data_IF_394999960586
#
_entry.id   IF_394999960586
#
_cell.length_a   1.000
_cell.length_b   1.000
_cell.length_c   1.000
_cell.angle_alpha   90.00
_cell.angle_beta   90.00
_cell.angle_gamma   90.00
#
_symmetry.space_group_name_H-M   'P 1'
#
loop_
_entity.id
_entity.type
_entity.pdbx_description
1 polymer ?
#
# COMPACT_ATOMS: atom_id res chain seq x y z
N UNK A 1 10.24 18.97 11.65
CA UNK A 1 9.82 17.38 10.95
C UNK A 1 8.35 17.36 11.16
N UNK A 2 7.94 16.34 10.29
CA UNK A 2 6.61 16.27 9.92
C UNK A 2 6.16 15.34 11.53
N UNK A 3 5.06 16.08 11.94
CA UNK A 3 4.55 15.70 13.23
C UNK A 3 4.13 13.72 13.07
N UNK A 4 4.89 13.16 13.92
CA UNK A 4 4.55 11.55 14.18
C UNK A 4 2.95 11.38 14.01
N UNK A 5 2.36 10.58 13.67
CA UNK A 5 0.97 10.05 13.89
C UNK A 5 1.05 9.69 15.43
N UNK A 6 -0.08 10.25 15.93
CA UNK A 6 -0.29 9.79 16.96
C UNK A 6 -1.38 8.68 17.12
N UNK A 7 -0.94 7.22 16.93
CA UNK A 7 -1.82 6.51 16.58
C UNK A 7 -1.22 5.51 17.98
N UNK A 8 -2.39 5.22 18.77
CA UNK A 8 -2.30 3.76 19.57
C UNK A 8 -2.32 2.25 19.38
N UNK A 9 -3.17 2.14 17.87
CA UNK A 9 -3.17 0.75 17.07
C UNK A 9 -3.36 1.19 15.99
N UNK A 10 -3.48 -0.03 15.03
CA UNK A 10 -4.29 -0.38 13.52
C UNK A 10 -5.08 0.37 12.88
N UNK A 11 -6.29 0.22 13.75
CA UNK A 11 -7.37 0.61 13.77
C UNK A 11 -7.25 2.33 13.75
N UNK A 12 -6.34 3.07 14.37
CA UNK A 12 -7.03 4.19 13.92
C UNK A 12 -6.68 4.87 13.12
N UNK A 13 -7.63 6.02 13.11
CA UNK A 13 -7.65 7.19 11.56
C UNK A 13 -6.30 7.64 11.23
N UNK A 14 -5.90 7.59 10.33
CA UNK A 14 -4.65 8.35 9.90
C UNK A 14 -5.67 9.26 8.66
N UNK A 15 -4.37 10.38 7.93
CA UNK A 15 -4.56 10.85 6.71
C UNK A 15 -3.19 10.55 6.40
N UNK A 16 -3.81 10.28 4.86
CA UNK A 16 -2.54 9.96 4.26
C UNK A 16 -1.92 11.55 3.72
N UNK A 17 -0.67 11.90 4.03
CA UNK A 17 -0.03 13.01 4.00
C UNK A 17 -1.14 14.11 3.59
N UNK A 18 -0.82 14.83 2.50
CA UNK A 18 -1.80 16.18 1.97
C UNK A 18 -3.13 15.49 1.16
N UNK A 19 -3.36 14.93 1.34
CA UNK A 19 -4.74 13.98 -0.18
C UNK A 19 -5.53 14.22 0.30
N UNK A 20 -5.79 14.57 2.04
CA UNK A 20 -7.45 14.40 2.91
C UNK A 20 -8.11 13.15 2.58
N UNK A 21 -7.72 12.12 1.81
CA UNK A 21 -7.75 10.56 2.25
C UNK A 21 -7.27 10.04 3.78
N UNK A 22 -8.45 9.58 4.25
CA UNK A 22 -8.36 9.33 5.70
C UNK A 22 -8.69 7.88 6.17
N UNK A 23 -7.82 6.85 6.48
CA UNK A 23 -8.18 5.46 6.24
C UNK A 23 -7.43 5.01 7.96
N UNK A 24 -7.68 3.49 7.83
CA UNK A 24 -6.92 3.12 9.15
C UNK A 24 -5.34 2.94 9.09
N UNK A 25 -4.45 3.16 9.79
CA UNK A 25 -3.08 2.65 9.95
C UNK A 25 -2.79 1.38 9.89
N UNK A 26 -3.47 0.25 10.07
CA UNK A 26 -3.10 -0.72 9.04
C UNK A 26 -3.87 -0.92 8.11
N UNK A 27 -3.36 -1.22 6.93
CA UNK A 27 -3.82 -1.58 5.76
C UNK A 27 -3.72 -3.35 5.22
N UNK A 28 -4.92 -3.75 5.35
CA UNK A 28 -4.91 -5.32 4.77
C UNK A 28 -4.37 -5.32 3.46
N UNK A 29 -3.34 -6.15 3.03
CA UNK A 29 -2.42 -6.47 2.37
C UNK A 29 -2.47 -7.72 1.82
N UNK A 30 -2.90 -7.49 0.15
CA UNK A 30 -3.67 -8.50 -0.88
C UNK A 30 -2.86 -9.42 -1.11
N UNK A 31 -1.25 -8.58 -1.40
CA UNK A 31 -0.33 -9.22 -2.52
C UNK A 31 0.78 -10.06 -2.10
N UNK A 32 0.44 -10.84 -1.27
CA UNK A 32 1.23 -11.73 -0.72
C UNK A 32 1.70 -12.84 -1.76
N UNK A 33 2.63 -13.02 -2.45
CA UNK A 33 3.36 -13.66 -3.42
C UNK A 33 2.15 -13.23 -4.56
N UNK A 34 2.13 -12.40 -4.88
CA UNK A 34 1.56 -11.43 -5.97
C UNK A 34 1.88 -11.51 -7.17
N UNK A 35 1.26 -11.70 -8.51
CA UNK A 35 1.94 -11.87 -10.22
C UNK A 35 0.63 -12.16 -10.78
N UNK A 36 0.89 -12.03 -11.76
CA UNK A 36 -0.28 -12.80 -12.93
C UNK A 36 -1.25 -12.39 -12.61
N UNK A 37 -1.73 -11.90 -11.90
CA UNK A 37 -3.63 -11.38 -11.62
C UNK A 37 -3.46 -12.65 -10.62
N UNK A 38 -2.51 -12.94 -9.56
CA UNK A 38 -3.06 -13.97 -8.83
C UNK A 38 -2.05 -13.70 -7.73
N UNK A 39 -2.51 -14.46 -6.28
CA UNK A 39 -1.84 -14.01 -4.77
C UNK A 39 -2.41 -15.25 -4.17
N UNK A 40 -1.37 -15.15 -2.70
CA UNK A 40 -1.81 -16.14 -1.67
C UNK A 40 -3.11 -15.98 -1.44
N UNK A 41 -3.96 -14.89 -1.26
CA UNK A 41 -4.88 -14.34 -1.00
C UNK A 41 -5.73 -15.20 -1.58
N UNK A 42 -6.11 -14.92 -2.98
CA UNK A 42 -7.18 -15.07 -4.14
C UNK A 42 -6.82 -16.85 -4.28
N UNK A 43 -5.45 -17.54 -3.98
CA UNK A 43 -5.87 -18.87 -4.26
C UNK A 43 -6.24 -19.86 -3.53
N UNK A 44 -6.87 -18.63 -1.94
CA UNK A 44 -7.58 -19.71 -1.09
C UNK A 44 -9.34 -19.65 -2.09
N UNK A 45 -9.39 -19.04 -2.67
CA UNK A 45 -10.89 -19.04 -3.37
C UNK A 45 -11.76 -17.75 -2.30
N UNK A 46 -12.67 -17.47 -3.58
CA UNK A 46 -13.54 -16.06 -2.85
C UNK A 46 -13.89 -16.48 -1.34
N UNK A 47 -14.98 -17.86 -1.15
CA UNK A 47 -15.14 -17.72 0.58
C UNK A 47 -14.30 -17.35 1.57
N UNK A 48 -13.17 -17.84 1.35
CA UNK A 48 -11.85 -17.68 2.59
C UNK A 48 -11.71 -16.10 2.02
N UNK A 49 -11.60 -15.19 0.94
CA UNK A 49 -10.99 -14.37 0.88
C UNK A 49 -11.92 -13.25 1.55
N UNK A 50 -13.21 -13.82 1.08
CA UNK A 50 -14.59 -12.80 1.72
C UNK A 50 -14.25 -12.84 3.35
N UNK A 51 -14.58 -13.99 4.02
CA UNK A 51 -14.38 -14.22 5.06
C UNK A 51 -13.46 -13.33 6.12
N UNK A 52 -11.98 -13.37 5.52
CA UNK A 52 -10.50 -12.76 5.82
C UNK A 52 -11.05 -11.32 6.08
N UNK A 53 -11.38 -10.59 4.80
CA UNK A 53 -11.65 -9.06 4.49
C UNK A 53 -12.75 -8.75 5.54
N UNK A 54 -13.44 -9.12 5.62
CA UNK A 54 -15.06 -8.94 6.07
C UNK A 54 -14.52 -9.03 7.88
N UNK A 55 -13.70 -9.84 8.01
CA UNK A 55 -13.14 -9.82 9.61
C UNK A 55 -12.47 -9.07 9.48
N UNK A 56 -11.21 -8.44 8.79
CA UNK A 56 -10.64 -7.24 8.75
C UNK A 56 -11.60 -6.55 8.96
N UNK A 57 -12.66 -5.96 8.25
CA UNK A 57 -13.00 -4.29 8.48
C UNK A 57 -14.52 -4.68 9.67
N UNK A 58 -15.01 -6.11 10.14
CA UNK A 58 -15.42 -5.57 11.44
C UNK A 58 -14.18 -5.60 12.85
N UNK A 59 -13.39 -5.85 13.15
CA UNK A 59 -12.02 -4.99 13.38
C UNK A 59 -11.47 -3.78 12.72
N UNK A 60 -12.05 -3.19 12.27
CA UNK A 60 -11.88 -1.40 12.06
C UNK A 60 -10.26 -1.55 10.88
N UNK A 61 -10.10 -2.48 10.58
CA UNK A 61 -8.91 -2.07 9.34
C UNK A 61 -9.69 -1.91 8.20
N UNK A 62 -9.39 -0.35 7.52
CA UNK A 62 -10.40 0.33 6.26
C UNK A 62 -9.90 0.38 5.23
N UNK A 63 -8.37 0.26 5.36
CA UNK A 63 -7.21 0.48 4.18
C UNK A 63 -7.34 -0.74 3.51
N UNK A 64 -7.28 -0.90 2.20
CA UNK A 64 -7.33 -1.96 1.42
C UNK A 64 -6.40 -2.26 0.38
N UNK A 65 -5.15 -3.08 0.36
CA UNK A 65 -4.09 -2.48 -0.35
C UNK A 65 -4.13 -3.79 -1.37
N UNK A 66 -4.92 -3.34 -2.48
CA UNK A 66 -5.09 -4.21 -4.15
C UNK A 66 -3.76 -3.67 -4.66
N UNK A 67 -3.80 -4.64 -6.07
CA UNK A 67 -3.30 -4.13 -7.33
C UNK A 67 -3.95 -5.15 -8.19
N UNK A 68 -3.69 -4.39 -9.65
CA UNK A 68 -4.24 -5.39 -10.89
C UNK A 68 -3.38 -6.66 -10.56
N UNK A 69 -2.26 -6.99 -10.85
CA UNK A 69 -1.63 -8.23 -10.65
C UNK A 69 -1.51 -8.91 -9.68
N UNK A 70 -2.46 -8.59 -8.46
CA UNK A 70 -2.96 -9.65 -7.46
C UNK A 70 -4.30 -10.55 -7.63
N UNK A 71 -4.66 -9.78 -8.85
CA UNK A 71 -6.09 -10.02 -8.90
C UNK A 71 -7.41 -10.06 -8.22
N UNK A 72 -6.56 -9.33 -7.19
CA UNK A 72 -7.86 -8.97 -5.91
C UNK A 72 -9.32 -8.47 -6.26
N UNK A 73 -9.37 -7.55 -7.40
CA UNK A 73 -10.34 -6.48 -7.87
C UNK A 73 -11.81 -7.22 -7.49
N UNK A 74 -12.08 -8.41 -8.73
CA UNK A 74 -13.01 -9.16 -8.25
C UNK A 74 -13.37 -10.00 -6.95
N UNK A 75 -12.66 -10.17 -6.20
CA UNK A 75 -12.40 -10.88 -4.96
C UNK A 75 -12.98 -9.69 -3.52
N UNK A 76 -12.66 -8.26 -3.98
CA UNK A 76 -12.63 -7.47 -2.95
C UNK A 76 -14.56 -7.29 -3.30
N UNK A 77 -14.58 -6.57 -4.58
CA UNK A 77 -15.96 -6.39 -5.15
C UNK A 77 -16.77 -7.36 -4.45
N UNK A 78 -16.71 -8.50 -4.57
CA UNK A 78 -17.69 -9.40 -3.61
C UNK A 78 -17.53 -9.88 -2.53
N UNK A 79 -16.29 -9.34 -1.89
CA UNK A 79 -16.41 -9.13 -0.52
C UNK A 79 -16.85 -8.03 0.06
N UNK A 80 -16.92 -7.03 -0.59
CA UNK A 80 -17.50 -5.54 -0.14
C UNK A 80 -19.16 -5.34 -0.48
N UNK A 81 -19.59 -6.00 -1.11
CA UNK A 81 -21.16 -6.27 -1.38
C UNK A 81 -21.57 -5.77 0.07
N UNK A 82 -22.85 -4.97 -0.25
CA UNK A 82 -23.51 -4.32 1.16
C UNK A 82 -22.53 -3.37 2.15
N UNK A 83 -21.58 -3.16 2.14
CA UNK A 83 -20.63 -2.32 2.83
C UNK A 83 -20.57 -0.85 2.06
N UNK A 84 -20.92 -0.11 2.95
CA UNK A 84 -20.76 1.16 2.76
C UNK A 84 -19.60 1.96 1.87
N UNK A 85 -19.79 2.50 1.18
CA UNK A 85 -18.28 3.07 0.62
C UNK A 85 -17.57 4.07 1.42
N UNK A 86 -17.96 4.37 2.24
CA UNK A 86 -17.14 5.54 3.05
C UNK A 86 -16.99 4.47 4.39
N UNK A 87 -16.85 2.80 4.09
CA UNK A 87 -16.39 2.49 5.37
C UNK A 87 -15.53 1.69 5.04
N UNK A 88 -14.19 2.22 3.62
CA UNK A 88 -13.19 1.15 3.71
C UNK A 88 -12.57 2.14 2.66
N UNK A 89 -11.04 2.49 2.68
CA UNK A 89 -10.64 3.02 1.62
C UNK A 89 -9.53 2.34 0.40
N UNK A 90 -9.60 2.15 -0.91
CA UNK A 90 -9.54 1.40 -2.15
C UNK A 90 -7.90 2.21 -2.36
N UNK A 91 -6.91 1.22 -1.97
CA UNK A 91 -6.00 1.48 -2.92
C UNK A 91 -5.80 0.39 -4.00
N UNK A 92 -4.88 0.60 -5.68
CA UNK A 92 -4.76 -0.01 -6.10
C UNK A 92 -3.34 0.34 -7.38
N UNK A 93 -2.89 -0.31 -7.54
CA UNK A 93 -1.64 -0.19 -8.97
C UNK A 93 -2.18 -0.63 -9.94
N UNK A 94 -1.57 0.07 -10.72
CA UNK A 94 -1.84 0.10 -12.27
C UNK A 94 -0.16 -0.63 -12.69
N UNK A 95 0.55 -1.69 -13.23
CA UNK A 95 1.67 -2.02 -13.93
C UNK A 95 1.91 -1.27 -14.71
N UNK A 96 3.65 -0.77 -14.76
CA UNK A 96 3.49 0.54 -15.84
C UNK A 96 3.95 -0.13 -17.02
N UNK A 97 4.25 -1.49 -17.73
CA UNK A 97 4.49 -1.71 -18.55
C UNK A 97 2.86 -2.08 -19.36
N UNK A 98 2.30 -1.37 -20.82
CA UNK A 98 1.39 -1.87 -21.20
C UNK A 98 1.33 -3.18 -22.04
N UNK A 99 2.10 -3.66 -22.29
CA UNK A 99 2.36 -4.96 -22.79
C UNK A 99 1.23 -6.09 -21.83
N UNK A 100 1.55 -5.56 -20.37
CA UNK A 100 0.62 -6.69 -19.47
C UNK A 100 -0.62 -6.26 -19.02
N UNK A 101 -1.02 -5.52 -19.75
CA UNK A 101 -2.62 -4.82 -19.52
C UNK A 101 -3.06 -6.12 -20.23
N UNK A 102 -4.62 -5.48 -19.58
CA UNK A 102 -5.62 -6.42 -20.16
C UNK A 102 -6.25 -5.71 -21.98
N UNK A 103 -6.18 -4.27 -21.72
CA UNK A 103 -6.47 -3.43 -23.02
C UNK A 103 -4.98 -2.56 -23.39
N UNK A 104 -4.13 -3.30 -23.85
CA UNK A 104 -2.74 -2.90 -24.24
C UNK A 104 -2.52 -1.26 -25.32
N UNK A 105 -3.97 -1.35 -25.46
CA UNK A 105 -4.33 -0.40 -26.58
C UNK A 105 -4.95 1.13 -26.35
N UNK A 106 -5.18 1.10 -25.38
CA UNK A 106 -6.15 1.79 -24.65
C UNK A 106 -5.73 2.80 -23.90
N UNK A 107 -4.86 2.42 -22.76
CA UNK A 107 -3.81 3.69 -22.32
C UNK A 107 -4.12 3.52 -21.22
N UNK A 108 -3.74 3.94 -19.83
CA UNK A 108 -3.55 4.06 -18.78
C UNK A 108 -5.04 4.10 -17.98
N UNK A 109 -5.64 5.39 -18.74
CA UNK A 109 -7.11 5.58 -18.49
C UNK A 109 -8.20 4.03 -18.41
N UNK A 110 -8.34 3.63 -20.16
CA UNK A 110 -8.64 2.30 -20.09
C UNK A 110 -8.92 1.21 -19.17
N UNK A 111 -7.42 0.91 -18.49
CA UNK A 111 -7.08 -0.17 -17.30
C UNK A 111 -8.07 0.72 -16.07
N UNK A 112 -7.28 1.35 -15.71
CA UNK A 112 -8.36 2.08 -14.60
C UNK A 112 -9.59 2.43 -14.29
N UNK A 113 -10.38 2.87 -15.72
CA UNK A 113 -11.91 2.51 -15.74
C UNK A 113 -12.27 0.80 -15.89
N UNK A 114 -11.24 0.14 -15.83
CA UNK A 114 -11.55 -1.38 -15.96
C UNK A 114 -11.61 -1.61 -14.27
N UNK A 115 -10.40 -1.03 -13.45
CA UNK A 115 -10.09 -1.65 -12.27
C UNK A 115 -11.29 -1.03 -11.21
N UNK A 116 -11.61 0.24 -11.85
CA UNK A 116 -13.05 0.95 -10.87
C UNK A 116 -14.54 -0.16 -11.37
N UNK A 117 -14.09 -0.56 -13.04
CA UNK A 117 -15.67 -1.90 -13.12
C UNK A 117 -15.49 -2.63 -12.06
N UNK A 118 -14.30 -3.46 -12.20
CA UNK A 118 -13.97 -4.68 -11.50
C UNK A 118 -14.11 -4.51 -10.00
N UNK A 119 -13.85 -3.35 -9.21
CA UNK A 119 -13.90 -2.77 -7.80
C UNK A 119 -15.56 -2.82 -7.61
N UNK A 120 -16.28 -1.92 -8.63
CA UNK A 120 -17.62 -1.47 -8.45
C UNK A 120 -17.48 -0.37 -7.92
N UNK A 121 -17.01 0.66 -7.91
CA UNK A 121 -16.66 1.69 -7.64
C UNK A 121 -16.60 3.00 -8.92
N UNK A 122 -17.21 4.13 -8.38
CA UNK A 122 -16.76 5.38 -9.51
C UNK A 122 -15.56 6.10 -8.79
N UNK A 123 -15.06 5.64 -8.27
CA UNK A 123 -13.78 6.29 -7.22
C UNK A 123 -12.59 5.69 -6.35
N UNK A 124 -11.42 5.94 -7.02
CA UNK A 124 -10.29 5.07 -6.19
C UNK A 124 -9.87 6.04 -5.45
N UNK A 125 -9.25 5.55 -3.88
CA UNK A 125 -9.20 6.42 -3.09
C UNK A 125 -7.54 6.76 -3.50
N UNK A 126 -6.91 5.93 -3.74
CA UNK A 126 -5.59 5.77 -4.34
C UNK A 126 -5.05 5.24 -5.42
N UNK A 127 -4.58 6.08 -6.63
CA UNK A 127 -3.65 4.69 -7.92
C UNK A 127 -2.09 5.05 -8.02
N UNK A 128 -1.27 4.00 -7.68
CA UNK A 128 0.34 3.95 -7.69
C UNK A 128 0.57 3.23 -9.00
N UNK A 129 1.52 3.84 -9.32
CA UNK A 129 2.30 2.98 -10.33
C UNK A 129 3.03 2.06 -9.54
N UNK A 130 2.83 0.85 -10.26
CA UNK A 130 3.63 -0.24 -9.60
C UNK A 130 5.02 -0.78 -9.66
N UNK A 131 5.75 -1.25 -8.67
CA UNK A 131 7.41 -1.38 -8.78
C UNK A 131 8.32 -0.79 -9.29
N UNK A 132 8.06 1.04 -8.76
CA UNK A 132 9.38 1.39 -9.23
C UNK A 132 11.28 1.16 -9.25
N UNK A 133 11.73 1.11 -10.08
CA UNK A 133 13.21 -0.29 -10.10
C UNK A 133 14.61 1.26 -10.13
N UNK A 134 14.13 2.33 -10.67
CA UNK A 134 15.05 3.15 -10.90
C UNK A 134 14.37 4.83 -10.44
N UNK A 135 15.53 5.63 -10.89
CA UNK A 135 15.39 7.02 -10.26
C UNK A 135 14.59 7.62 -11.69
N UNK A 136 14.87 7.09 -12.77
CA UNK A 136 14.29 7.60 -14.25
C UNK A 136 12.87 6.96 -14.01
N UNK A 137 12.31 6.21 -13.23
CA UNK A 137 11.12 5.91 -13.34
C UNK A 137 9.63 7.29 -13.87
N UNK A 138 10.07 8.17 -13.46
CA UNK A 138 8.93 9.54 -14.55
C UNK A 138 9.03 9.76 -15.58
N UNK A 139 9.99 9.67 -16.08
CA UNK A 139 10.57 9.89 -17.46
C UNK A 139 10.09 9.04 -18.41
N UNK A 140 10.43 7.24 -17.65
CA UNK A 140 9.91 6.17 -18.55
C UNK A 140 8.54 5.72 -18.62
N UNK A 141 7.72 6.41 -17.40
CA UNK A 141 6.26 6.27 -17.39
C UNK A 141 6.10 7.39 -17.39
N UNK A 142 6.47 8.47 -17.87
CA UNK A 142 5.87 9.91 -18.11
C UNK A 142 4.14 9.81 -18.70
N UNK A 143 3.90 9.04 -19.82
CA UNK A 143 2.15 9.11 -20.19
C UNK A 143 1.69 8.31 -19.00
N UNK A 144 1.43 7.10 -18.19
CA UNK A 144 0.86 6.25 -17.51
C UNK A 144 1.00 7.71 -16.40
N UNK A 145 1.91 8.54 -16.00
CA UNK A 145 2.28 9.58 -14.81
C UNK A 145 0.29 10.66 -15.41
N UNK A 146 1.08 10.98 -16.62
CA UNK A 146 0.19 12.29 -17.28
C UNK A 146 -1.23 11.57 -17.43
N UNK A 147 -1.62 10.32 -17.56
CA UNK A 147 -2.76 9.72 -17.84
C UNK A 147 -3.53 9.79 -16.30
N UNK A 148 -2.83 9.16 -15.48
CA UNK A 148 -2.62 9.26 -13.89
C UNK A 148 -3.39 10.84 -13.54
N UNK A 149 -2.67 12.22 -13.58
CA UNK A 149 -2.81 13.08 -13.30
C UNK A 149 -4.05 13.67 -13.79
N UNK A 150 -4.73 13.20 -14.93
CA UNK A 150 -6.21 14.08 -15.92
C UNK A 150 -7.33 13.08 -14.95
N UNK A 151 -6.97 11.36 -14.17
CA UNK A 151 -8.08 10.95 -13.66
C UNK A 151 -7.93 11.47 -12.35
N UNK A 152 -7.08 12.35 -11.99
CA UNK A 152 -6.88 12.97 -10.44
C UNK A 152 -7.77 14.24 -10.87
N UNK A 153 -7.58 15.06 -11.58
CA UNK A 153 -8.55 15.86 -11.97
C UNK A 153 -10.13 16.01 -12.42
N UNK A 154 -10.05 14.68 -13.00
CA UNK A 154 -11.29 14.13 -12.73
C UNK A 154 -12.07 13.69 -11.93
N UNK A 155 -11.84 13.81 -11.00
CA UNK A 155 -12.16 12.85 -9.54
C UNK A 155 -12.17 11.39 -9.67
N UNK A 156 -11.81 10.91 -10.78
CA UNK A 156 -11.98 9.00 -10.82
C UNK A 156 -11.10 8.31 -9.68
N UNK A 157 -9.85 9.19 -9.58
CA UNK A 157 -8.71 8.65 -8.71
C UNK A 157 -8.30 10.02 -7.51
N UNK A 158 -8.90 10.06 -6.05
CA UNK A 158 -8.23 11.27 -5.54
C UNK A 158 -6.83 11.06 -5.16
N UNK A 159 -5.90 10.31 -5.09
CA UNK A 159 -4.48 10.45 -4.63
C UNK A 159 -3.86 9.76 -5.71
N UNK A 160 -2.45 9.71 -6.35
CA UNK A 160 -1.80 9.29 -7.11
C UNK A 160 -0.11 8.91 -6.50
N UNK A 161 0.42 7.86 -6.50
CA UNK A 161 1.87 7.86 -6.21
C UNK A 161 2.39 6.41 -7.11
N UNK A 162 3.30 6.23 -6.11
CA UNK A 162 4.81 5.15 -6.08
C UNK A 162 4.48 3.94 -5.39
N UNK A 163 4.92 2.78 -5.80
CA UNK A 163 5.29 1.62 -5.10
C UNK A 163 6.76 1.53 -5.43
N UNK A 164 7.85 1.74 -4.56
CA UNK A 164 9.35 1.70 -5.10
C UNK A 164 9.87 0.35 -4.32
N UNK A 165 10.86 -0.12 -5.39
CA UNK A 165 11.58 -1.53 -5.47
C UNK A 165 12.86 -1.09 -5.04
N UNK A 166 13.27 0.28 -5.29
CA UNK A 166 14.84 0.90 -5.55
C UNK A 166 15.03 1.89 -4.48
N UNK A 167 16.17 2.31 -4.08
CA UNK A 167 16.50 3.22 -3.10
C UNK A 167 16.37 4.84 -4.02
N UNK A 168 16.94 4.94 -5.63
CA UNK A 168 17.25 5.63 -6.00
C UNK A 168 15.67 6.22 -6.81
N UNK A 169 14.90 5.25 -6.87
CA UNK A 169 13.39 5.62 -7.22
C UNK A 169 12.48 6.13 -5.80
N UNK A 170 12.89 5.07 -4.99
CA UNK A 170 12.08 6.00 -3.09
C UNK A 170 12.88 7.45 -3.23
N UNK A 171 14.05 8.25 -3.65
CA UNK A 171 14.99 9.32 -3.39
C UNK A 171 14.03 10.03 -4.23
N UNK A 172 13.61 9.67 -5.22
CA UNK A 172 13.28 10.06 -6.51
C UNK A 172 11.80 10.97 -5.97
N UNK A 173 10.85 9.26 -5.61
CA UNK A 173 9.19 9.73 -5.57
C UNK A 173 9.41 10.86 -4.43
N UNK A 174 10.51 10.88 -2.96
CA UNK A 174 10.11 11.69 -2.35
C UNK A 174 10.35 13.11 -2.29
N UNK A 175 11.07 13.57 -3.53
CA UNK A 175 11.17 15.15 -3.70
C UNK A 175 9.87 15.15 -5.05
N UNK A 176 9.87 14.18 -6.06
CA UNK A 176 8.80 14.71 -6.78
C UNK A 176 7.24 15.48 -6.56
N UNK A 177 6.61 16.73 -7.01
CA UNK A 177 5.54 17.37 -6.77
C UNK A 177 4.51 16.06 -7.06
N UNK A 178 4.74 15.54 -8.40
CA UNK A 178 3.58 14.71 -8.45
C UNK A 178 3.07 13.50 -7.45
N UNK A 179 4.00 12.99 -6.66
CA UNK A 179 3.78 12.28 -5.80
C UNK A 179 3.23 12.34 -4.58
N UNK A 180 1.76 11.67 -4.17
CA UNK A 180 1.06 12.00 -3.17
C UNK A 180 1.34 11.12 -1.87
N UNK A 181 1.51 9.70 -2.66
CA UNK A 181 1.11 8.33 -1.78
C UNK A 181 3.04 7.75 -2.24
N UNK A 182 3.77 7.15 -1.58
CA UNK A 182 4.40 6.44 -1.77
C UNK A 182 4.31 4.75 -0.82
N UNK A 183 4.73 3.96 -1.25
CA UNK A 183 4.80 2.10 -0.67
C UNK A 183 6.01 2.50 -0.59
N UNK A 184 7.16 1.68 0.19
CA UNK A 184 7.90 1.87 0.49
C UNK A 184 8.46 0.49 1.21
N UNK A 185 9.66 -0.17 1.60
CA UNK A 185 9.99 -1.63 2.30
C UNK A 185 10.89 -0.92 2.88
N UNK A 186 10.39 -1.22 4.13
CA UNK A 186 11.13 -0.93 5.83
C UNK A 186 10.63 -1.72 6.78
N UNK A 187 12.01 -2.03 7.49
CA UNK A 187 12.09 -3.32 8.33
C UNK A 187 13.16 -3.09 8.99
N UNK A 188 13.28 -3.48 10.41
CA UNK A 188 15.09 -2.69 11.23
C UNK A 188 15.82 -4.37 10.89
N UNK A 189 15.94 -5.13 9.71
CA UNK A 189 16.82 -5.01 9.60
C UNK A 189 17.49 -4.41 8.19
N UNK A 190 16.77 -4.02 7.31
CA UNK A 190 17.13 -3.38 6.09
C UNK A 190 17.89 -3.95 5.21
N UNK A 191 18.48 -3.49 3.61
CA UNK A 191 19.09 -4.40 3.04
C UNK A 191 18.33 -5.63 2.42
N UNK A 192 18.68 -6.02 1.11
CA UNK A 192 18.13 -6.61 -0.26
C UNK A 192 17.82 -8.17 0.95
N UNK A 193 18.76 -8.52 1.99
CA UNK A 193 18.60 -9.97 2.22
C UNK A 193 17.19 -9.69 3.13
N UNK A 194 16.59 -8.82 3.50
CA UNK A 194 15.29 -8.78 4.57
C UNK A 194 13.73 -7.88 3.30
N UNK A 195 14.51 -7.81 1.99
CA UNK A 195 13.44 -7.29 1.30
C UNK A 195 13.43 -5.61 0.83
N UNK A 196 14.51 -4.92 1.65
CA UNK A 196 14.66 -3.45 1.77
C UNK A 196 16.16 -2.97 1.05
N UNK A 197 15.38 -1.60 0.19
CA UNK A 197 16.27 -1.29 -0.61
C UNK A 197 17.93 -0.27 -0.47
N UNK A 198 17.88 -0.60 0.77
CA UNK A 198 19.10 0.09 1.16
C UNK A 198 19.02 -0.37 2.91
N UNK A 199 20.51 0.21 3.51
CA UNK A 199 20.26 0.56 5.16
C UNK A 199 18.96 1.13 5.57
N UNK A 200 19.29 0.74 7.31
CA UNK A 200 17.96 1.16 7.82
C UNK A 200 17.92 2.90 8.09
N UNK A 201 19.32 3.09 7.83
CA UNK A 201 19.41 4.23 8.48
C UNK A 201 19.62 5.24 6.64
N UNK A 202 19.36 4.85 5.60
CA UNK A 202 19.54 5.40 4.58
C UNK A 202 18.14 5.78 4.15
N UNK A 203 16.86 4.47 4.16
CA UNK A 203 16.11 4.52 4.10
C UNK A 203 15.38 5.21 5.36
N UNK A 204 15.49 5.52 6.52
CA UNK A 204 14.77 6.22 7.22
C UNK A 204 14.74 7.99 7.29
N UNK A 205 16.50 8.39 6.58
CA UNK A 205 16.50 9.50 6.00
C UNK A 205 15.37 9.83 4.70
N UNK A 206 15.42 9.44 3.75
CA UNK A 206 14.39 9.16 2.54
C UNK A 206 12.82 9.75 3.03
N UNK A 207 12.78 8.41 3.84
CA UNK A 207 10.91 8.14 4.37
C UNK A 207 10.92 9.95 5.34
N UNK A 208 11.55 10.41 6.05
CA UNK A 208 11.77 11.52 6.91
C UNK A 208 11.25 12.49 6.11
N UNK A 209 12.56 12.74 4.80
CA UNK A 209 12.39 13.79 3.56
C UNK A 209 11.23 13.89 3.15
N UNK A 210 10.61 12.29 2.57
CA UNK A 210 8.92 12.14 1.96
C UNK A 210 8.09 12.65 2.96
N UNK A 211 8.17 12.32 3.64
CA UNK A 211 7.14 13.02 4.89
C UNK A 211 6.80 14.63 4.97
N UNK A 212 8.15 15.07 5.41
CA UNK A 212 8.55 16.87 5.52
C UNK A 212 8.26 17.63 4.34
N UNK A 213 8.36 16.89 3.03
CA UNK A 213 7.52 17.04 1.65
C UNK A 213 5.78 16.97 1.80
N UNK A 214 5.76 16.67 2.82
CA UNK A 214 3.99 16.41 2.64
C UNK A 214 3.53 14.79 1.85
N UNK A 215 4.24 14.38 1.85
CA UNK A 215 3.89 12.93 1.02
C UNK A 215 3.53 11.69 2.12
N UNK A 216 2.33 10.94 1.60
CA UNK A 216 1.90 9.87 2.60
C UNK A 216 3.04 8.61 2.83
N UNK A 217 3.67 8.21 3.62
CA UNK A 217 4.41 7.23 3.28
C UNK A 217 3.43 6.09 4.09
N UNK A 218 3.66 4.67 3.05
CA UNK A 218 3.03 3.64 3.51
C UNK A 218 4.13 2.40 3.76
N UNK A 219 4.49 1.73 4.99
CA UNK A 219 5.29 0.73 5.28
C UNK A 219 4.97 -0.14 3.99
N UNK A 220 5.84 -1.09 3.50
CA UNK A 220 5.49 -2.51 3.34
C UNK A 220 6.84 -3.23 3.75
N UNK A 221 6.71 -4.76 3.30
CA UNK A 221 7.29 -5.81 3.90
C UNK A 221 8.77 -5.52 5.35
N UNK A 222 7.20 -4.88 6.10
CA UNK A 222 7.24 -5.08 7.67
C UNK A 222 8.07 -6.33 8.18
N UNK A 223 7.71 -7.47 7.85
CA UNK A 223 7.76 -8.75 7.93
C UNK A 223 8.93 -9.36 7.03
N UNK A 224 9.47 -8.42 6.34
CA UNK A 224 10.57 -8.98 5.43
C UNK A 224 10.02 -9.86 4.23
N UNK A 225 8.94 -10.04 4.08
CA UNK A 225 7.91 -10.70 2.77
C UNK A 225 8.09 -12.04 3.74
N UNK A 226 7.80 -12.41 4.76
CA UNK A 226 7.91 -13.19 5.23
C UNK A 226 9.07 -14.57 6.05
N UNK A 227 10.54 -13.42 5.64
CA UNK A 227 11.63 -13.88 6.20
C UNK A 227 11.46 -13.56 7.70
N UNK A 228 11.41 -12.55 8.39
CA UNK A 228 11.47 -12.98 9.59
C UNK A 228 10.27 -13.04 10.26
N UNK A 229 10.72 -14.57 10.75
CA UNK A 229 9.68 -15.74 11.05
C UNK A 229 9.52 -15.50 12.61
N UNK A 230 10.43 -14.97 12.91
CA UNK A 230 10.12 -15.17 14.68
C UNK A 230 9.73 -14.29 15.35
N UNK A 231 8.93 -14.01 16.66
CA UNK A 231 8.31 -13.55 16.85
C UNK A 231 8.88 -12.18 17.33
N UNK A 232 10.11 -12.42 17.95
CA UNK A 232 10.89 -11.41 18.50
C UNK A 232 11.25 -10.59 17.23
N UNK A 233 12.05 -11.11 15.99
CA UNK A 233 12.10 -10.28 14.62
C UNK A 233 10.85 -9.51 14.21
N UNK A 234 9.81 -9.93 14.07
CA UNK A 234 8.42 -9.17 13.96
C UNK A 234 7.91 -7.87 14.91
N UNK A 235 8.08 -8.68 16.24
CA UNK A 235 8.26 -7.53 17.21
C UNK A 235 9.35 -6.61 16.77
N UNK A 236 10.11 -6.40 16.47
CA UNK A 236 11.56 -5.24 16.50
C UNK A 236 11.27 -4.89 15.36
N UNK A 237 10.52 -5.35 14.26
CA UNK A 237 10.71 -4.06 13.25
C UNK A 237 9.71 -3.36 13.39
N UNK A 238 8.16 -4.32 13.57
CA UNK A 238 7.02 -3.33 14.78
C UNK A 238 7.78 -2.11 15.23
N UNK A 239 8.52 -2.13 16.54
CA UNK A 239 9.42 -0.97 17.37
C UNK A 239 9.94 -0.31 16.51
N UNK A 240 11.06 -0.73 15.43
CA UNK A 240 11.61 0.29 15.04
C UNK A 240 10.52 0.76 14.24
N UNK A 241 10.03 0.25 13.21
CA UNK A 241 9.12 1.48 12.17
C UNK A 241 8.18 2.50 13.19
N UNK A 242 7.59 1.85 14.01
CA UNK A 242 6.65 2.78 14.51
C UNK A 242 7.64 3.50 15.57
N UNK A 243 8.28 3.62 16.27
CA UNK A 243 9.22 4.19 17.50
C UNK A 243 9.95 5.66 16.46
N UNK A 244 10.07 5.12 15.40
CA UNK A 244 10.79 6.37 14.40
C UNK A 244 10.35 7.25 13.89
N UNK A 245 8.75 6.76 13.56
CA UNK A 245 7.95 8.04 12.88
C UNK A 245 8.18 7.87 11.58
N UNK A 246 8.08 6.93 10.72
CA UNK A 246 8.69 6.90 9.34
C UNK A 246 7.40 6.40 8.31
N UNK A 247 6.40 6.11 8.60
CA UNK A 247 5.02 5.58 7.94
C UNK A 247 4.05 6.65 8.75
N UNK A 248 2.65 6.80 7.56
CA UNK A 248 1.80 7.35 8.09
C UNK A 248 0.99 6.06 8.27
N UNK A 249 1.41 4.94 7.62
CA UNK A 249 0.17 4.01 7.27
C UNK A 249 1.33 2.42 7.32
N UNK A 250 0.75 1.24 7.49
CA UNK A 250 1.53 0.00 6.74
C UNK A 250 0.75 -1.01 6.46
N UNK A 251 1.13 -1.65 5.98
CA UNK A 251 0.82 -2.70 5.02
C UNK A 251 1.01 -4.42 5.46
N UNK A 252 0.36 -5.15 5.99
CA UNK A 252 0.93 -6.02 6.61
C UNK A 252 0.09 -7.42 5.68
N UNK A 253 0.51 -8.46 5.08
CA UNK A 253 -0.15 -9.42 3.80
C UNK A 253 -0.75 -10.49 5.57
N UNK A 254 -2.05 -10.79 5.52
CA UNK A 254 -2.80 -11.75 5.96
C UNK A 254 -3.68 -12.99 5.04
N UNK A 255 -3.40 -14.25 5.42
CA UNK A 255 -4.13 -15.12 4.96
C UNK A 255 -5.42 -15.95 5.83
N UNK A 256 -5.35 -15.93 7.09
CA UNK A 256 -6.49 -16.13 7.86
C UNK A 256 -6.91 -15.16 9.09
N UNK A 257 -8.51 -15.20 9.45
CA UNK A 257 -8.76 -13.89 10.31
C UNK A 257 -7.93 -13.78 11.44
N UNK A 258 -7.45 -14.86 12.49
CA UNK A 258 -6.13 -15.09 13.36
C UNK A 258 -5.41 -14.35 13.16
N UNK A 259 -4.89 -13.85 11.98
CA UNK A 259 -3.44 -13.04 11.79
C UNK A 259 -3.79 -11.44 11.72
N UNK A 260 -4.96 -11.13 11.20
CA UNK A 260 -5.46 -9.61 11.19
C UNK A 260 -5.24 -9.23 12.88
N UNK A 261 -6.12 -10.19 13.66
CA UNK A 261 -5.91 -9.98 15.35
C UNK A 261 -4.48 -10.03 16.23
N UNK A 262 -4.00 -11.15 15.22
CA UNK A 262 -2.26 -10.84 15.85
C UNK A 262 -1.62 -9.87 15.40
N UNK A 263 -1.56 -9.07 14.43
CA UNK A 263 -0.94 -7.93 13.69
C UNK A 263 -1.58 -6.38 14.54
N UNK A 264 -2.88 -6.77 14.64
CA UNK A 264 -3.80 -5.50 15.06
C UNK A 264 -3.09 -5.43 16.82
N UNK A 265 -2.81 -6.69 17.61
CA UNK A 265 -2.52 -6.66 19.22
C UNK A 265 -1.24 -6.39 18.86
N UNK A 266 -0.22 -7.10 17.95
CA UNK A 266 1.51 -7.08 18.10
C UNK A 266 1.54 -5.48 17.73
N UNK A 267 0.94 -4.84 16.72
CA UNK A 267 1.11 -3.16 16.69
C UNK A 267 0.69 -2.22 18.21
N UNK A 268 -0.43 -2.52 19.01
CA UNK A 268 -0.77 -2.09 20.20
C UNK A 268 0.45 -2.10 21.20
N UNK A 269 0.56 -3.65 21.31
CA UNK A 269 2.07 -3.86 22.00
C UNK A 269 3.50 -3.08 21.62
N UNK A 270 3.94 -3.20 20.31
CA UNK A 270 4.64 -2.03 19.84
C UNK A 270 4.82 -0.31 20.03
N UNK A 271 3.27 -0.01 20.12
CA UNK A 271 3.47 1.29 20.45
C UNK A 271 3.30 1.63 22.08
N UNK A 272 2.84 0.83 22.94
CA UNK A 272 3.14 1.09 24.19
C UNK A 272 4.55 0.54 24.70
N UNK A 273 4.98 0.24 24.27
CA UNK A 273 6.65 -0.36 24.64
C UNK A 273 7.43 0.90 24.50
#
# INVERSE_FOLDING_TARGET
>A
EAPRPTVKGGTDAVTLGRTGVTTSFLAFGTGMNGGNRSSDLTRLGQEKFTRILRHGLDEGVRFLDLADLYGTHPFAREALKGVPRDRYTLLTKIWPNKEDWVTPSGGAKEEVDRFRRELGTDTLDVCLIHCMLNERWPEEHARVRDELSKLKDEGAVRAVGVSCHDHGALKRAADLPWVDVIFARINHRGGAAFECDDTTEELAKTLRRARANGKAVVGMKIFGAGKLTRPEDREASLRYVLGNGLVDAMTIGTTAPGQVDENLQSIRRALSA
#
